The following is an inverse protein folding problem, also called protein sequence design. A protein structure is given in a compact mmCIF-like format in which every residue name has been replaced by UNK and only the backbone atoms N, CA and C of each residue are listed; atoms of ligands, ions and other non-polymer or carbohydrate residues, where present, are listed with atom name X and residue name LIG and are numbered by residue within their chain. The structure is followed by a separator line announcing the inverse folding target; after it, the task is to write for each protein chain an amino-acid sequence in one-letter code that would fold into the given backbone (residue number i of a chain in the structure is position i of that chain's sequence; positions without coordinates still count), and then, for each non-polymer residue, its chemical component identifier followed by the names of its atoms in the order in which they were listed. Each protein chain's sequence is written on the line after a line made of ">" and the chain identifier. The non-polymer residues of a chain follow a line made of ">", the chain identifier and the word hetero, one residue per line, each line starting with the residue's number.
data_IF_219403128572
#
_entry.id   IF_219403128572
#
_cell.length_a   1.000
_cell.length_b   1.000
_cell.length_c   1.000
_cell.angle_alpha   90.00
_cell.angle_beta   90.00
_cell.angle_gamma   90.00
#
_symmetry.space_group_name_H-M   'P 1'
#
loop_
_entity.id
_entity.type
_entity.pdbx_description
1 polymer ?
#
# COMPACT_ATOMS: atom_id res chain seq x y z
N UNK A 1 -25.18 11.88 -3.42
CA UNK A 1 -23.73 11.05 -3.91
C UNK A 1 -23.17 12.06 -3.99
N UNK A 2 -22.17 12.50 -3.37
CA UNK A 2 -21.18 13.44 -2.80
C UNK A 2 -19.35 12.38 -2.51
N UNK A 3 -19.14 11.39 -3.51
CA UNK A 3 -18.15 10.87 -3.37
C UNK A 3 -16.64 12.08 -3.57
N UNK A 4 -16.35 12.93 -2.87
CA UNK A 4 -15.04 13.84 -2.90
C UNK A 4 -14.16 13.08 -2.49
N UNK A 5 -13.55 12.10 -4.12
CA UNK A 5 -12.15 11.09 -3.52
C UNK A 5 -10.94 12.36 -3.84
N UNK A 6 -11.37 13.54 -3.17
CA UNK A 6 -9.95 14.61 -2.88
C UNK A 6 -8.27 13.52 -3.03
N UNK A 7 -8.98 12.90 -2.05
CA UNK A 7 -7.49 11.68 -1.38
C UNK A 7 -7.92 10.44 -2.20
N UNK A 8 -6.76 9.88 -3.04
CA UNK A 8 -6.86 8.37 -3.04
C UNK A 8 -7.07 7.37 -2.49
N UNK A 9 -7.64 6.40 -2.95
CA UNK A 9 -8.14 5.24 -1.86
C UNK A 9 -7.32 4.15 -2.33
N UNK A 10 -7.14 3.14 -1.53
CA UNK A 10 -6.73 2.16 -1.64
C UNK A 10 -6.94 1.55 -2.62
N UNK A 11 -6.15 0.56 -3.36
CA UNK A 11 -6.04 -0.29 -4.39
C UNK A 11 -5.81 -1.34 -4.14
N UNK A 12 -6.65 -2.04 -3.72
CA UNK A 12 -6.62 -3.58 -2.34
C UNK A 12 -6.12 -4.22 -3.44
N UNK A 13 -6.51 -4.34 -5.10
CA UNK A 13 -5.52 -5.41 -5.87
C UNK A 13 -4.26 -5.22 -6.41
N UNK A 14 -3.96 -3.72 -6.39
CA UNK A 14 -2.91 -3.41 -6.93
C UNK A 14 -1.92 -3.66 -5.52
N UNK A 15 -2.29 -3.27 -4.05
CA UNK A 15 -1.92 -3.39 -2.62
C UNK A 15 -1.66 -4.99 -2.64
N UNK A 16 -2.19 -6.27 -2.98
CA UNK A 16 -2.16 -7.33 -2.50
C UNK A 16 -1.17 -8.03 -3.34
N UNK A 17 -0.74 -7.67 -4.50
CA UNK A 17 0.04 -8.08 -5.75
C UNK A 17 1.03 -7.51 -5.18
N UNK A 18 1.81 -6.07 -4.98
CA UNK A 18 2.66 -5.05 -3.95
C UNK A 18 2.97 -6.00 -3.09
N UNK A 19 2.15 -6.45 -2.04
CA UNK A 19 2.83 -6.63 -1.14
C UNK A 19 3.35 -8.23 -0.96
N UNK A 20 2.70 -9.14 -2.01
CA UNK A 20 3.77 -10.21 -2.78
C UNK A 20 4.69 -10.21 -3.28
N UNK A 21 4.86 -9.36 -3.86
CA UNK A 21 6.07 -9.24 -4.60
C UNK A 21 7.32 -8.62 -3.82
N UNK A 22 6.97 -8.04 -2.73
CA UNK A 22 8.03 -7.16 -1.60
C UNK A 22 8.19 -8.74 -0.49
N UNK A 23 7.02 -9.28 -0.13
CA UNK A 23 7.30 -10.43 0.58
C UNK A 23 8.33 -11.83 -0.31
N UNK A 24 7.56 -12.02 -1.53
CA UNK A 24 8.62 -13.02 -2.18
C UNK A 24 10.37 -12.55 -2.84
N UNK A 25 10.57 -11.19 -2.79
CA UNK A 25 11.49 -10.50 -2.82
C UNK A 25 12.44 -10.58 -1.96
N UNK A 26 12.24 -10.37 -1.01
CA UNK A 26 12.58 -10.71 0.43
C UNK A 26 12.76 -12.12 0.81
N UNK A 27 12.88 -13.38 0.01
CA UNK A 27 13.12 -14.52 -0.28
C UNK A 27 11.71 -15.36 1.04
N UNK A 28 11.12 -15.20 1.32
CA UNK A 28 9.87 -15.57 2.62
C UNK A 28 8.97 -15.91 1.68
N UNK A 29 8.18 -17.47 2.18
CA UNK A 29 7.24 -18.17 1.66
C UNK A 29 6.25 -17.75 2.46
N UNK A 30 4.92 -17.75 2.01
CA UNK A 30 3.79 -17.81 2.59
C UNK A 30 3.41 -18.42 3.83
N UNK A 31 4.12 -19.42 4.16
CA UNK A 31 4.56 -20.74 5.21
C UNK A 31 4.75 -19.10 6.11
N UNK A 32 6.06 -18.95 5.97
CA UNK A 32 7.07 -18.18 6.72
C UNK A 32 6.52 -16.83 7.54
N UNK A 33 5.98 -16.54 6.36
CA UNK A 33 4.91 -14.91 6.78
C UNK A 33 3.72 -15.69 7.59
N UNK A 34 2.87 -16.75 7.53
CA UNK A 34 1.72 -17.15 8.32
C UNK A 34 2.92 -17.14 10.17
N UNK A 35 3.84 -18.23 9.87
CA UNK A 35 4.49 -18.18 11.04
C UNK A 35 4.79 -17.32 11.58
N UNK A 36 5.87 -16.56 11.28
CA UNK A 36 6.22 -15.24 11.40
C UNK A 36 5.53 -14.26 12.24
N UNK A 37 3.72 -13.89 11.18
CA UNK A 37 3.01 -13.15 12.21
C UNK A 37 1.55 -14.14 13.35
N UNK A 38 2.19 -15.20 13.28
CA UNK A 38 1.66 -15.98 14.05
C UNK A 38 -0.22 -16.49 13.85
N UNK A 39 -0.24 -16.62 12.61
CA UNK A 39 -1.53 -17.00 12.18
C UNK A 39 -2.04 -18.40 12.23
N UNK A 40 -2.99 -18.67 12.35
CA UNK A 40 -3.36 -19.85 12.12
C UNK A 40 -3.74 -20.97 11.39
N UNK A 41 -3.57 -20.70 10.32
CA UNK A 41 -3.23 -21.00 8.88
C UNK A 41 -2.98 -19.95 7.84
N UNK A 42 -2.42 -20.10 6.66
CA UNK A 42 -1.90 -19.29 5.31
C UNK A 42 -2.89 -19.12 4.70
N UNK A 43 -4.07 -18.75 5.04
CA UNK A 43 -5.04 -18.39 4.37
C UNK A 43 -5.35 -17.04 3.95
N UNK A 44 -5.13 -16.23 5.44
CA UNK A 44 -4.97 -14.61 5.52
C UNK A 44 -4.18 -14.39 4.32
N UNK A 45 -3.21 -15.12 4.31
CA UNK A 45 -1.74 -14.22 3.43
C UNK A 45 -2.61 -14.34 1.75
N UNK A 46 -2.90 -15.64 1.25
CA UNK A 46 -3.26 -16.00 0.22
C UNK A 46 -4.76 -14.45 -0.45
N UNK A 47 -5.14 -14.52 1.02
CA UNK A 47 -6.67 -13.66 0.82
C UNK A 47 -6.08 -11.93 0.63
N UNK A 48 -4.84 -11.29 1.16
CA UNK A 48 -3.77 -10.66 0.88
C UNK A 48 -3.56 -10.26 -0.62
N UNK A 49 -3.04 -11.03 -1.24
CA UNK A 49 -2.34 -11.48 -2.34
C UNK A 49 -3.72 -11.04 -3.64
N UNK A 50 -4.24 -11.92 -3.43
CA UNK A 50 -5.77 -11.78 -3.52
C UNK A 50 -6.28 -10.33 -4.08
N UNK A 51 -5.55 -9.41 -3.35
CA UNK A 51 -6.36 -7.85 -2.63
C UNK A 51 -7.96 -8.65 -2.61
N UNK A 52 -8.39 -9.53 -1.68
CA UNK A 52 -10.15 -10.04 -1.02
C UNK A 52 -9.99 -9.27 0.49
N UNK A 53 -8.77 -8.89 1.12
CA UNK A 53 -8.45 -8.34 2.37
C UNK A 53 -7.16 -7.52 2.23
N UNK A 54 -7.65 -6.61 3.12
CA UNK A 54 -5.93 -5.96 3.62
C UNK A 54 -5.68 -6.59 4.87
N UNK A 55 -4.34 -6.85 4.93
CA UNK A 55 -3.92 -7.06 6.21
C UNK A 55 -4.26 -6.23 6.95
N UNK A 56 -4.72 -6.57 8.69
CA UNK A 56 -4.81 -5.33 9.52
C UNK A 56 -4.15 -4.50 9.86
N UNK A 57 -4.21 -3.74 10.20
CA UNK A 57 -3.13 -2.43 11.25
C UNK A 57 -1.76 -3.15 11.54
N UNK A 58 -1.63 -4.18 12.68
CA UNK A 58 -0.97 -4.84 13.27
C UNK A 58 0.26 -5.73 12.39
N UNK A 59 -0.80 -6.16 11.32
CA UNK A 59 -0.21 -7.39 10.86
C UNK A 59 0.73 -6.39 9.38
N UNK A 60 0.17 -5.03 9.04
CA UNK A 60 0.50 -4.42 8.51
C UNK A 60 2.09 -3.70 8.90
N UNK A 61 2.13 -3.26 10.39
CA UNK A 61 2.99 -3.16 11.06
C UNK A 61 4.15 -4.02 10.81
N UNK A 62 4.00 -5.31 11.73
CA UNK A 62 4.55 -6.80 11.55
C UNK A 62 5.87 -6.92 10.27
N UNK A 63 4.60 -6.46 9.04
CA UNK A 63 5.36 -6.94 7.67
C UNK A 63 6.41 -6.02 7.57
N UNK A 64 5.90 -4.63 7.69
CA UNK A 64 6.77 -3.36 7.66
C UNK A 64 8.35 -3.58 8.41
N UNK A 65 8.01 -4.08 9.55
CA UNK A 65 9.35 -3.88 10.69
C UNK A 65 10.19 -5.69 9.86
N UNK A 66 9.29 -6.40 9.57
CA UNK A 66 9.91 -7.80 8.85
C UNK A 66 10.92 -7.42 7.63
N UNK A 67 10.04 -6.80 6.61
CA UNK A 67 10.32 -5.91 5.52
C UNK A 67 11.86 -5.50 5.47
N UNK A 68 11.62 -4.54 6.31
CA UNK A 68 12.60 -3.36 6.68
C UNK A 68 11.99 -2.34 5.26
N UNK A 69 10.49 -1.96 5.40
CA UNK A 69 10.03 -0.71 4.53
C UNK A 69 9.36 -0.40 5.33
N UNK A 70 8.87 1.33 5.20
CA UNK A 70 7.90 2.18 6.01
C UNK A 70 6.12 1.56 5.55
N UNK A 71 4.91 1.45 6.13
CA UNK A 71 4.07 0.45 6.33
C UNK A 71 3.19 1.20 5.35
N UNK A 72 3.29 2.75 5.24
CA UNK A 72 2.76 2.91 3.84
C UNK A 72 3.29 2.77 2.22
N UNK A 73 4.08 2.39 2.43
CA UNK A 73 5.28 1.97 0.82
C UNK A 73 4.64 0.16 0.82
N UNK A 74 3.63 -0.34 1.69
CA UNK A 74 3.00 -1.70 1.35
C UNK A 74 2.07 -2.00 0.92
N UNK A 75 1.50 -0.57 0.58
CA UNK A 75 0.06 0.30 0.29
C UNK A 75 0.05 1.00 -1.23
N UNK A 76 -0.47 0.75 -2.10
CA UNK A 76 -0.80 1.36 -3.46
C UNK A 76 -2.38 2.19 -3.30
N UNK A 77 -2.13 3.25 -3.72
CA UNK A 77 -3.08 4.30 -3.52
C UNK A 77 -3.46 4.56 -5.37
N UNK A 78 -4.71 4.15 -5.75
CA UNK A 78 -5.68 4.58 -6.77
C UNK A 78 -5.04 6.33 -7.17
N UNK A 79 -5.12 6.71 -8.05
CA UNK A 79 -4.77 7.95 -8.00
C UNK A 79 -5.95 8.59 -8.12
N UNK A 80 -6.25 9.72 -7.04
CA UNK A 80 -7.37 10.41 -7.42
C UNK A 80 -7.53 11.00 -8.49
N UNK A 81 -8.38 11.84 -8.62
CA UNK A 81 -8.84 12.90 -9.92
C UNK A 81 -7.92 14.07 -9.60
N UNK A 82 -7.65 14.46 -8.41
CA UNK A 82 -6.70 15.55 -8.41
C UNK A 82 -5.47 15.56 -8.76
N UNK A 83 -5.11 14.19 -8.38
CA UNK A 83 -3.66 13.58 -8.49
C UNK A 83 -2.75 13.50 -10.24
N UNK A 84 -4.51 12.96 -10.60
CA UNK A 84 -4.31 12.55 -12.49
C UNK A 84 -4.35 14.59 -13.20
N UNK A 85 -5.16 14.96 -12.26
CA UNK A 85 -5.37 16.41 -12.70
C UNK A 85 -3.77 17.09 -12.95
N UNK A 86 -3.01 16.71 -11.60
CA UNK A 86 -1.56 17.58 -11.10
C UNK A 86 -0.67 17.30 -12.18
N UNK A 87 -0.68 15.35 -12.41
CA UNK A 87 0.41 15.20 -13.51
C UNK A 87 0.18 15.57 -14.56
N UNK A 88 -1.20 15.60 -15.35
CA UNK A 88 -1.18 16.25 -16.30
C UNK A 88 -0.78 17.27 -16.74
N UNK A 89 -0.93 18.36 -15.67
CA UNK A 89 -0.38 19.66 -16.03
C UNK A 89 1.24 19.56 -15.37
N UNK A 90 1.68 19.23 -14.87
CA UNK A 90 3.22 19.15 -14.48
C UNK A 90 4.47 18.33 -15.27
N UNK A 91 3.48 18.31 -16.31
CA UNK A 91 5.04 17.58 -17.81
C UNK A 91 6.12 16.98 -16.88
N UNK A 92 5.87 15.73 -16.97
CA UNK A 92 7.05 14.86 -16.05
C UNK A 92 7.79 15.00 -14.92
N UNK A 93 7.82 15.88 -13.94
CA UNK A 93 8.88 15.58 -12.72
C UNK A 93 7.94 14.96 -11.28
N UNK A 94 7.10 14.01 -10.98
CA UNK A 94 6.39 13.71 -9.80
C UNK A 94 7.05 12.51 -9.19
N UNK A 95 7.80 12.09 -8.42
CA UNK A 95 7.37 11.52 -7.14
C UNK A 95 8.64 11.87 -6.41
N UNK A 96 8.12 12.70 -5.01
CA UNK A 96 8.53 12.51 -3.41
C UNK A 96 8.02 13.13 -2.69
N UNK A 97 6.65 12.77 -2.14
CA UNK A 97 5.96 13.42 -0.74
C UNK A 97 5.75 14.54 -1.51
N UNK A 98 5.66 15.07 -2.91
CA UNK A 98 6.10 16.37 -3.13
C UNK A 98 4.96 17.55 -3.01
N UNK A 99 3.69 17.49 -3.19
CA UNK A 99 2.39 18.06 -3.04
C UNK A 99 1.53 17.93 -1.40
N UNK A 100 1.52 17.16 -1.06
CA UNK A 100 0.43 16.83 0.00
C UNK A 100 1.17 17.60 1.29
N UNK A 101 2.39 17.38 1.22
CA UNK A 101 3.21 18.62 2.22
C UNK A 101 2.97 19.94 2.07
N UNK A 102 3.03 20.05 0.80
CA UNK A 102 3.35 21.63 -0.03
C UNK A 102 2.29 22.12 0.39
N UNK A 103 1.06 21.83 0.30
CA UNK A 103 -0.45 22.62 0.73
C UNK A 103 -0.46 21.86 2.41
N UNK A 104 -0.36 21.09 2.94
CA UNK A 104 -0.42 21.11 4.84
C UNK A 104 0.28 22.61 5.29
N UNK A 105 1.77 22.56 4.48
CA UNK A 105 1.77 24.07 4.88
C UNK A 105 1.59 25.62 3.77
N UNK A 106 0.39 25.16 3.07
CA UNK A 106 -0.24 26.59 3.46
C UNK A 106 -0.36 27.86 4.06
N UNK A 107 0.65 27.60 5.67
CA UNK A 107 1.39 28.71 5.46
C UNK A 107 1.17 29.91 4.10
#
# INVERSE_FOLDING_TARGET
>A
MSDNNMFGNIDMKATGRHIRSVIMKAGYSVGDIQKILGLSCPQPVYRWFQGRVLPSIDHLYKLSLLLEVHMENLLVATPSEFALFLWKFDGQKSSRRFIAYSELMMA
#
